data_IF_329415946222
#
_entry.id   IF_329415946222
#
_cell.length_a   1.000
_cell.length_b   1.000
_cell.length_c   1.000
_cell.angle_alpha   90.00
_cell.angle_beta   90.00
_cell.angle_gamma   90.00
#
_symmetry.space_group_name_H-M   'P 1'
#
loop_
_entity.id
_entity.type
_entity.pdbx_description
1 polymer ?
#
# COMPACT_ATOMS: atom_id res chain seq x y z
N UNK A 1 11.15 -8.97 -3.42
CA UNK A 1 10.06 -8.38 -3.03
C UNK A 1 10.86 -7.53 -1.61
N UNK A 2 9.96 -6.81 -1.46
CA UNK A 2 9.93 -5.39 -0.66
C UNK A 2 10.42 -6.47 0.82
N UNK A 3 10.61 -5.68 1.80
CA UNK A 3 10.77 -5.91 3.45
C UNK A 3 9.20 -6.31 4.20
N UNK A 4 9.46 -7.66 4.52
CA UNK A 4 7.74 -7.62 5.30
C UNK A 4 7.67 -6.68 6.53
N UNK A 5 6.51 -6.08 6.82
CA UNK A 5 5.86 -5.72 7.66
C UNK A 5 6.73 -6.44 9.57
N UNK A 6 6.93 -6.50 10.17
CA UNK A 6 7.03 -6.69 11.68
C UNK A 6 6.08 -6.89 12.41
N UNK A 7 4.49 -6.29 12.16
CA UNK A 7 3.53 -6.46 13.10
C UNK A 7 2.51 -7.52 12.25
N UNK A 8 2.65 -8.04 11.12
CA UNK A 8 2.05 -8.99 10.43
C UNK A 8 1.37 -10.16 11.53
N UNK A 9 1.95 -10.87 12.55
CA UNK A 9 1.13 -11.75 13.43
C UNK A 9 0.63 -11.24 14.77
N UNK A 10 0.69 -10.15 15.32
CA UNK A 10 -0.02 -8.68 15.60
C UNK A 10 -1.80 -8.27 15.20
N UNK A 11 -1.52 -7.91 13.82
CA UNK A 11 -2.52 -7.87 12.96
C UNK A 11 -3.80 -8.92 12.27
N UNK A 12 -2.55 -10.15 12.31
CA UNK A 12 -3.21 -11.28 12.05
C UNK A 12 -3.87 -11.91 13.12
N UNK A 13 -3.70 -11.91 14.49
CA UNK A 13 -4.06 -12.20 15.72
C UNK A 13 -5.64 -11.15 15.94
N UNK A 14 -5.50 -9.98 15.69
CA UNK A 14 -6.37 -9.10 15.72
C UNK A 14 -7.90 -9.76 14.81
N UNK A 15 -7.57 -10.06 13.64
CA UNK A 15 -8.55 -10.15 13.07
C UNK A 15 -9.06 -11.55 13.16
N UNK A 16 -8.11 -12.75 13.31
CA UNK A 16 -8.68 -13.89 14.19
C UNK A 16 -9.26 -13.68 15.08
N UNK A 17 -9.18 -12.97 15.86
CA UNK A 17 -9.84 -12.76 17.54
C UNK A 17 -11.63 -12.09 17.18
N UNK A 18 -11.21 -11.00 16.15
CA UNK A 18 -12.60 -10.58 15.45
C UNK A 18 -13.61 -11.88 14.88
N UNK A 19 -13.40 -12.39 13.94
CA UNK A 19 -13.68 -13.27 13.29
C UNK A 19 -14.15 -15.19 14.29
N UNK A 20 -13.55 -15.08 15.07
CA UNK A 20 -13.66 -16.45 16.46
C UNK A 20 -14.35 -16.44 17.52
N UNK A 21 -14.24 -15.02 17.74
CA UNK A 21 -14.52 -14.87 19.34
C UNK A 21 -14.49 -15.59 20.29
N UNK A 22 -15.90 -16.08 20.99
CA UNK A 22 -15.86 -17.61 22.03
C UNK A 22 -15.45 -18.77 21.22
N UNK A 23 -15.50 -18.95 19.81
CA UNK A 23 -15.14 -20.35 19.11
C UNK A 23 -15.99 -20.27 17.93
N UNK A 24 -15.74 -21.34 17.20
CA UNK A 24 -15.98 -21.24 16.11
C UNK A 24 -17.05 -22.51 16.03
N UNK A 25 -18.81 -21.84 16.45
CA UNK A 25 -19.73 -23.05 16.59
C UNK A 25 -19.83 -24.04 15.21
N UNK A 26 -19.58 -23.55 13.86
CA UNK A 26 -19.69 -24.56 12.50
C UNK A 26 -18.09 -25.54 12.32
N UNK A 27 -16.79 -25.33 12.98
CA UNK A 27 -16.08 -26.33 12.80
C UNK A 27 -16.68 -27.21 13.48
N UNK A 28 -17.38 -27.20 14.75
CA UNK A 28 -17.56 -28.36 15.80
C UNK A 28 -18.73 -29.45 14.91
N UNK A 29 -18.87 -29.25 13.83
CA UNK A 29 -19.30 -30.46 13.01
C UNK A 29 -18.68 -31.14 12.30
N UNK A 30 -17.28 -30.79 12.28
CA UNK A 30 -16.38 -32.04 11.52
C UNK A 30 -15.76 -32.76 13.19
N UNK A 31 -15.20 -33.70 12.76
CA UNK A 31 -14.25 -34.90 13.79
C UNK A 31 -13.19 -34.45 13.76
N UNK A 32 -12.33 -33.95 15.22
CA UNK A 32 -11.22 -33.45 15.04
C UNK A 32 -10.12 -33.55 14.78
N UNK A 33 -9.96 -35.36 14.06
CA UNK A 33 -8.89 -35.56 13.58
C UNK A 33 -9.32 -35.79 12.19
N UNK A 34 -10.55 -35.03 11.42
CA UNK A 34 -10.43 -34.64 9.87
C UNK A 34 -9.22 -33.99 9.85
N UNK A 35 -8.50 -34.89 8.23
CA UNK A 35 -8.18 -34.05 7.63
C UNK A 35 -8.32 -33.64 6.27
N UNK A 36 -7.66 -32.48 5.71
CA UNK A 36 -8.67 -32.33 4.48
C UNK A 36 -7.63 -31.56 3.63
N UNK A 37 -7.50 -31.42 2.32
CA UNK A 37 -6.48 -30.60 1.00
C UNK A 37 -7.55 -29.06 1.02
N UNK A 38 -7.20 -28.36 0.51
CA UNK A 38 -8.11 -27.55 0.01
C UNK A 38 -6.98 -26.51 -0.83
N UNK A 39 -7.38 -25.25 -1.97
CA UNK A 39 -6.87 -24.46 -2.75
C UNK A 39 -6.98 -23.56 -2.72
N UNK A 40 -6.51 -22.37 -2.94
CA UNK A 40 -6.67 -20.92 -3.36
C UNK A 40 -6.57 -20.60 -4.76
N UNK A 41 -8.12 -20.23 -5.29
CA UNK A 41 -8.09 -19.97 -6.53
C UNK A 41 -8.37 -18.53 -6.59
N UNK A 42 -8.03 -17.67 -8.05
CA UNK A 42 -8.20 -16.44 -8.16
C UNK A 42 -9.69 -16.82 -9.41
N UNK A 43 -10.55 -15.75 -9.25
CA UNK A 43 -11.36 -15.79 -10.39
C UNK A 43 -11.33 -14.55 -11.55
N UNK A 44 -10.63 -13.49 -11.13
CA UNK A 44 -10.00 -12.53 -12.16
C UNK A 44 -8.44 -12.21 -12.17
N UNK A 45 -7.82 -11.48 -13.32
CA UNK A 45 -6.94 -10.82 -13.21
C UNK A 45 -6.42 -9.82 -12.07
N UNK A 46 -5.24 -10.59 -11.44
CA UNK A 46 -4.88 -9.17 -10.18
C UNK A 46 -3.29 -9.61 -10.56
N UNK A 47 -2.39 -8.93 -9.48
CA UNK A 47 -1.45 -8.71 -8.49
C UNK A 47 -1.70 -9.68 -7.21
N UNK A 48 -1.26 -10.75 -7.00
CA UNK A 48 -0.99 -10.93 -6.03
C UNK A 48 -0.22 -10.59 -4.63
N UNK A 49 -0.80 -10.30 -3.74
CA UNK A 49 -0.42 -9.58 -2.39
C UNK A 49 -0.83 -10.17 -1.02
N UNK A 50 -0.03 -10.56 -0.35
CA UNK A 50 -0.74 -10.91 1.58
C UNK A 50 -0.22 -12.23 1.85
N UNK A 51 0.70 -13.06 0.83
CA UNK A 51 0.83 -14.59 1.11
C UNK A 51 1.68 -14.94 2.61
N UNK A 52 2.39 -13.68 3.11
CA UNK A 52 2.96 -14.04 4.61
C UNK A 52 1.43 -14.01 5.68
N UNK A 53 0.40 -13.04 5.29
CA UNK A 53 -0.64 -13.07 6.17
C UNK A 53 -1.68 -14.17 6.24
N UNK A 54 -1.60 -14.47 4.77
CA UNK A 54 -2.35 -16.07 4.67
C UNK A 54 -1.71 -16.91 5.72
N UNK A 55 -0.13 -16.93 5.31
CA UNK A 55 0.49 -18.48 6.45
C UNK A 55 0.90 -18.03 7.82
N UNK A 56 0.47 -16.59 8.62
CA UNK A 56 0.10 -16.54 9.45
C UNK A 56 -1.15 -16.79 9.89
N UNK A 57 -2.18 -16.63 9.66
CA UNK A 57 -3.31 -17.21 9.58
C UNK A 57 -3.69 -18.49 10.12
N UNK A 58 -3.08 -19.40 8.90
CA UNK A 58 -2.93 -20.62 9.31
C UNK A 58 -2.09 -21.06 10.41
N UNK A 59 -1.15 -20.47 10.59
CA UNK A 59 0.29 -20.45 11.69
C UNK A 59 -0.12 -20.61 12.54
N UNK A 60 -1.26 -19.34 13.24
CA UNK A 60 -1.64 -19.29 14.45
C UNK A 60 -2.39 -20.05 14.96
N UNK A 61 -3.34 -20.53 14.07
CA UNK A 61 -4.69 -22.11 14.23
C UNK A 61 -4.36 -23.26 14.51
N UNK A 62 -3.16 -23.75 13.68
CA UNK A 62 -2.66 -25.31 14.11
C UNK A 62 -0.95 -24.74 13.00
N UNK A 63 0.02 -25.30 13.63
CA UNK A 63 1.50 -25.45 13.09
C UNK A 63 1.53 -26.51 11.92
N UNK A 64 0.42 -27.50 12.40
CA UNK A 64 0.42 -28.58 10.82
C UNK A 64 -0.07 -28.07 9.98
N UNK A 65 -0.45 -27.05 9.46
CA UNK A 65 -1.29 -26.84 8.41
C UNK A 65 -0.01 -26.61 7.57
N UNK A 66 0.10 -26.82 6.31
CA UNK A 66 1.04 -26.60 5.31
C UNK A 66 0.28 -25.97 4.43
N UNK A 67 0.87 -24.67 3.81
CA UNK A 67 0.73 -24.00 2.57
C UNK A 67 1.61 -23.93 1.48
N UNK A 68 1.62 -24.59 0.44
CA UNK A 68 2.40 -24.54 -0.76
C UNK A 68 2.21 -23.60 -1.66
N UNK A 69 3.19 -22.21 -1.60
CA UNK A 69 2.05 -21.39 -2.98
C UNK A 69 2.65 -21.50 -4.45
N UNK A 70 1.92 -21.34 -4.97
CA UNK A 70 2.79 -21.52 -6.96
C UNK A 70 3.13 -20.40 -7.37
N UNK A 71 3.21 -19.08 -6.26
CA UNK A 71 3.48 -17.77 -7.20
C UNK A 71 3.64 -17.36 -5.46
N UNK A 72 4.34 -15.69 -5.50
CA UNK A 72 4.44 -15.02 -5.01
C UNK A 72 4.17 -13.21 -5.57
N UNK A 73 4.26 -12.87 -3.93
CA UNK A 73 3.47 -11.23 -4.04
C UNK A 73 4.04 -10.73 -5.11
N UNK A 74 3.60 -10.03 -6.04
CA UNK A 74 4.06 -9.23 -6.98
C UNK A 74 3.81 -9.76 -8.54
N UNK A 75 3.41 -11.17 -8.16
CA UNK A 75 2.83 -11.80 -9.75
C UNK A 75 1.75 -11.45 -9.99
N UNK A 76 1.30 -11.19 -11.22
CA UNK A 76 0.56 -11.09 -12.21
C UNK A 76 -0.74 -12.71 -11.65
N UNK A 77 -1.15 -12.64 -11.45
CA UNK A 77 -2.54 -13.97 -11.70
C UNK A 77 -3.61 -13.90 -12.30
N UNK A 78 -4.30 -15.18 -13.10
CA UNK A 78 -5.08 -14.74 -13.83
C UNK A 78 -6.51 -15.71 -13.55
N UNK A 79 -7.20 -15.66 -14.24
CA UNK A 79 -8.96 -16.00 -13.77
C UNK A 79 -8.56 -17.80 -13.85
N UNK A 80 -8.88 -18.60 -12.96
CA UNK A 80 -8.84 -20.12 -12.68
C UNK A 80 -7.45 -20.53 -12.03
N UNK A 81 -6.75 -19.46 -11.79
CA UNK A 81 -5.23 -20.42 -11.27
C UNK A 81 -5.64 -20.52 -10.05
N UNK A 82 -4.79 -21.65 -9.63
CA UNK A 82 -4.21 -21.99 -7.89
C UNK A 82 -3.34 -21.39 -7.65
N UNK A 83 -3.22 -20.66 -6.34
CA UNK A 83 -2.36 -19.65 -5.97
C UNK A 83 -1.63 -20.65 -5.15
N UNK A 84 -2.12 -21.09 -3.94
CA UNK A 84 -1.40 -22.42 -3.37
C UNK A 84 -2.36 -23.39 -2.90
N UNK A 85 -1.61 -24.49 -2.16
CA UNK A 85 -2.42 -25.65 -1.78
C UNK A 85 -2.35 -25.61 -0.38
N UNK A 86 -2.99 -26.04 0.47
CA UNK A 86 -3.26 -26.11 1.91
C UNK A 86 -3.73 -27.95 2.02
N UNK A 87 -2.65 -28.01 3.25
CA UNK A 87 -3.39 -29.15 3.65
C UNK A 87 -2.93 -29.05 5.30
N UNK A 88 -3.96 -30.06 6.25
CA UNK A 88 -4.09 -29.98 7.58
C UNK A 88 -5.31 -30.23 8.19
N UNK A 89 -5.12 -29.96 9.64
CA UNK A 89 -6.66 -29.83 10.25
C UNK A 89 -7.84 -29.50 9.38
N UNK A 90 -8.62 -30.48 8.69
CA UNK A 90 -9.60 -29.68 8.28
C UNK A 90 -10.84 -28.51 9.16
N UNK A 91 -10.55 -29.01 10.34
CA UNK A 91 -11.31 -27.68 11.42
C UNK A 91 -10.43 -26.08 11.20
N UNK A 92 -8.97 -26.64 11.24
CA UNK A 92 -8.38 -25.35 11.30
C UNK A 92 -8.20 -24.51 10.19
N UNK A 93 -8.30 -25.69 8.77
CA UNK A 93 -8.14 -25.12 7.37
C UNK A 93 -9.81 -24.06 7.42
N UNK A 94 -10.84 -24.52 7.79
CA UNK A 94 -12.45 -23.72 7.68
C UNK A 94 -12.65 -22.89 8.46
N UNK A 95 -12.18 -22.97 10.10
CA UNK A 95 -12.12 -21.62 10.57
C UNK A 95 -10.96 -20.62 9.94
N UNK A 96 -10.00 -20.82 9.48
CA UNK A 96 -8.95 -19.79 9.07
C UNK A 96 -9.37 -18.82 7.43
N UNK A 97 -10.54 -19.65 6.92
CA UNK A 97 -10.81 -19.56 5.52
C UNK A 97 -11.10 -18.19 5.43
N UNK A 98 -11.82 -17.29 6.13
CA UNK A 98 -12.37 -16.21 5.82
C UNK A 98 -11.16 -14.88 5.80
N UNK A 99 -10.79 -15.14 7.29
CA UNK A 99 -9.68 -14.72 7.65
C UNK A 99 -8.40 -14.09 6.54
N UNK A 100 -8.20 -15.61 6.45
CA UNK A 100 -6.85 -15.71 5.15
C UNK A 100 -7.66 -15.07 3.97
N UNK A 101 -8.31 -15.19 3.37
CA UNK A 101 -9.17 -14.42 2.23
C UNK A 101 -9.40 -13.10 2.06
N UNK A 102 -9.59 -12.54 3.43
CA UNK A 102 -9.89 -11.11 3.42
C UNK A 102 -8.64 -10.58 3.35
N UNK A 103 -7.49 -10.96 4.08
CA UNK A 103 -5.77 -10.69 4.16
C UNK A 103 -5.49 -10.26 2.35
N UNK A 104 -5.56 -11.34 1.74
CA UNK A 104 -5.07 -11.87 0.08
C UNK A 104 -5.89 -10.80 -0.59
N UNK A 105 -7.56 -11.06 -0.21
CA UNK A 105 -8.30 -9.92 -1.03
C UNK A 105 -7.88 -8.53 -1.37
N UNK A 106 -7.31 -8.04 -0.04
CA UNK A 106 -7.34 -6.41 -0.10
C UNK A 106 -5.95 -6.54 -0.74
N UNK A 107 -4.98 -6.89 0.47
CA UNK A 107 -3.86 -6.36 -0.17
C UNK A 107 -3.33 -6.99 -2.05
N UNK A 108 -4.13 -7.81 -1.94
CA UNK A 108 -3.99 -8.23 -4.01
C UNK A 108 -4.48 -7.08 -4.30
N UNK A 109 -6.32 -6.33 -4.04
CA UNK A 109 -6.34 -5.28 -4.78
C UNK A 109 -5.82 -4.32 -4.53
N UNK A 110 -5.08 -3.78 -3.58
CA UNK A 110 -4.55 -3.26 -3.67
C UNK A 110 -2.99 -2.43 -4.27
N UNK A 111 -2.47 -3.69 -4.62
CA UNK A 111 -1.44 -4.04 -5.32
C UNK A 111 -1.71 -4.01 -6.52
N UNK A 112 -2.95 -4.43 -6.98
CA UNK A 112 -3.02 -4.80 -8.53
C UNK A 112 -3.37 -2.88 -8.86
N UNK A 113 -4.39 -2.38 -8.01
CA UNK A 113 -4.83 -0.57 -8.57
C UNK A 113 -3.23 -0.24 -8.62
N UNK A 114 -2.30 -0.32 -7.22
CA UNK A 114 -0.76 0.23 -7.74
C UNK A 114 -0.44 0.37 -8.63
N UNK A 115 0.05 -1.10 -9.43
CA UNK A 115 0.60 -1.49 -10.36
C UNK A 115 0.00 -0.92 -11.85
N UNK A 116 -1.80 -0.92 -11.96
CA UNK A 116 -2.07 -0.24 -12.69
C UNK A 116 -1.61 1.72 -12.70
N UNK A 117 -0.98 2.10 -11.70
CA UNK A 117 -0.54 3.71 -11.77
C UNK A 117 0.68 2.80 -12.25
N UNK A 118 1.72 2.30 -11.75
CA UNK A 118 2.86 2.16 -12.09
C UNK A 118 2.84 2.38 -13.40
N UNK A 119 2.37 1.35 -14.08
CA UNK A 119 2.40 0.96 -15.30
C UNK A 119 1.93 2.53 -16.61
N UNK A 120 0.73 3.20 -15.89
CA UNK A 120 0.88 3.95 -16.45
C UNK A 120 1.62 5.69 -16.74
N UNK A 121 2.63 5.33 -15.44
CA UNK A 121 3.85 6.45 -15.86
C UNK A 121 5.04 5.38 -16.53
N UNK A 122 4.84 4.60 -16.94
CA UNK A 122 6.21 3.45 -17.51
C UNK A 122 6.48 4.43 -18.67
N UNK A 123 8.60 4.67 -18.64
CA UNK A 123 8.81 5.19 -19.42
C UNK A 123 8.64 7.28 -19.04
N UNK A 124 8.66 7.57 -18.10
CA UNK A 124 8.53 8.32 -17.77
C UNK A 124 9.51 8.43 -16.65
N UNK A 125 10.45 9.43 -15.75
CA UNK A 125 11.05 9.62 -14.59
C UNK A 125 10.21 9.53 -13.03
N UNK A 126 8.79 10.06 -13.12
CA UNK A 126 8.01 10.11 -11.80
C UNK A 126 8.18 8.11 -11.55
N UNK A 127 7.69 8.77 -10.03
CA UNK A 127 7.51 7.22 -9.33
C UNK A 127 6.05 7.29 -8.70
N UNK A 128 5.57 6.58 -8.58
CA UNK A 128 4.61 6.62 -7.49
C UNK A 128 4.25 5.76 -6.10
N UNK A 129 3.62 6.92 -5.33
CA UNK A 129 4.21 6.68 -4.16
C UNK A 129 2.13 6.72 -3.52
N UNK A 130 2.47 5.91 -2.58
CA UNK A 130 1.28 5.91 -1.31
C UNK A 130 1.07 7.13 -0.53
N UNK A 131 -0.01 7.27 0.61
CA UNK A 131 0.25 8.29 1.14
C UNK A 131 -0.96 7.55 2.55
N UNK A 132 -0.71 8.96 3.83
CA UNK A 132 -0.93 7.92 4.65
C UNK A 132 -2.91 7.76 4.97
N UNK A 133 -3.59 7.99 3.57
CA UNK A 133 -5.12 7.59 3.29
C UNK A 133 -5.39 6.23 3.30
N UNK A 134 -5.08 5.52 4.40
CA UNK A 134 -5.13 3.99 4.00
C UNK A 134 -6.13 3.50 5.26
N UNK A 135 -6.49 2.01 5.27
CA UNK A 135 -7.76 1.20 6.05
C UNK A 135 -7.22 1.54 7.60
N UNK A 136 -7.37 2.08 8.76
CA UNK A 136 -6.63 2.11 9.66
C UNK A 136 -6.62 0.55 10.42
N UNK A 137 -5.27 0.34 10.77
CA UNK A 137 -4.86 -0.74 11.44
C UNK A 137 -4.12 -1.65 10.29
N UNK A 138 -4.08 -1.35 9.01
CA UNK A 138 -3.63 -1.57 8.10
C UNK A 138 -2.35 -1.45 6.96
N UNK A 139 -2.04 0.10 7.76
CA UNK A 139 -1.34 0.76 6.55
C UNK A 139 0.11 0.43 6.25
N UNK A 140 1.00 -0.45 7.30
CA UNK A 140 1.83 -1.21 6.93
C UNK A 140 2.17 -2.31 5.95
N UNK A 141 0.59 -2.64 5.54
CA UNK A 141 0.23 -3.97 4.84
C UNK A 141 -0.13 -3.37 3.94
N UNK A 142 -1.16 -2.47 3.47
CA UNK A 142 -1.08 -1.62 2.32
C UNK A 142 -0.08 -1.07 1.73
N UNK A 143 1.06 -0.26 2.63
CA UNK A 143 2.30 0.17 2.08
C UNK A 143 3.08 -1.08 1.47
N UNK A 144 3.15 -2.18 2.05
CA UNK A 144 3.89 -3.35 1.82
C UNK A 144 3.20 -3.84 0.13
N UNK A 145 2.29 -3.67 0.18
CA UNK A 145 1.19 -3.96 -1.13
C UNK A 145 1.57 -3.32 -2.70
N UNK A 146 1.82 -1.77 -2.20
CA UNK A 146 2.07 -0.77 -3.54
C UNK A 146 3.46 -1.16 -3.87
N UNK A 147 4.65 -1.12 -2.50
CA UNK A 147 5.68 -1.45 -2.78
C UNK A 147 5.92 -3.01 -3.89
N UNK A 148 4.86 -4.09 -3.87
CA UNK A 148 5.13 -5.40 -4.19
C UNK A 148 4.36 -5.02 -5.97
N UNK A 149 3.98 -4.04 -5.95
CA UNK A 149 3.48 -3.56 -7.04
C UNK A 149 4.12 -2.64 -7.89
N UNK A 150 5.62 -2.08 -7.29
CA UNK A 150 6.68 -1.74 -8.18
C UNK A 150 6.30 -0.17 -7.37
N UNK A 151 5.51 0.61 -7.17
CA UNK A 151 5.51 1.48 -6.05
C UNK A 151 6.20 1.58 -5.17
N UNK A 152 6.60 2.96 -4.19
CA UNK A 152 7.11 3.33 -3.62
C UNK A 152 6.58 4.16 -2.03
N UNK A 153 6.74 3.88 -0.99
CA UNK A 153 6.28 4.41 0.23
C UNK A 153 6.58 5.78 0.65
N UNK A 154 5.70 6.60 -0.05
CA UNK A 154 5.69 7.67 0.97
C UNK A 154 5.69 8.11 2.64
N UNK A 155 5.92 8.46 3.69
CA UNK A 155 6.25 8.91 4.91
C UNK A 155 5.22 7.41 5.55
N UNK A 156 5.61 6.81 6.55
CA UNK A 156 4.88 5.69 7.55
C UNK A 156 3.71 6.31 8.12
N UNK A 157 4.13 7.32 8.62
CA UNK A 157 3.32 8.02 10.09
C UNK A 157 3.98 9.41 10.37
N UNK A 158 3.87 10.02 11.36
CA UNK A 158 4.30 11.41 11.57
C UNK A 158 5.73 11.52 12.01
N UNK A 159 6.07 10.57 12.54
CA UNK A 159 7.25 10.36 12.75
C UNK A 159 8.69 9.84 11.88
N UNK A 160 8.58 9.79 10.92
CA UNK A 160 9.43 9.43 9.83
C UNK A 160 9.83 10.09 8.55
N UNK A 161 9.07 11.34 8.29
CA UNK A 161 9.35 12.34 8.09
C UNK A 161 8.31 13.51 8.58
N UNK A 162 9.05 15.21 8.03
CA UNK A 162 8.28 16.23 8.08
C UNK A 162 7.46 16.61 7.03
N UNK A 163 6.37 16.98 6.81
CA UNK A 163 5.43 17.46 5.64
C UNK A 163 4.78 18.69 6.52
N UNK A 164 5.38 20.05 5.99
CA UNK A 164 5.14 20.97 6.33
C UNK A 164 3.77 22.03 5.37
N UNK A 165 2.99 21.86 6.02
CA UNK A 165 1.21 21.80 4.82
C UNK A 165 0.82 23.59 5.93
N UNK A 166 -0.44 24.04 4.60
CA UNK A 166 -0.64 25.52 4.92
C UNK A 166 -1.07 25.31 6.49
N UNK A 167 -1.21 25.31 7.60
CA UNK A 167 -1.68 25.04 8.68
C UNK A 167 -0.27 25.62 9.61
N UNK A 168 0.44 24.45 9.08
CA UNK A 168 1.64 25.01 9.59
C UNK A 168 2.80 26.65 9.19
N UNK A 169 2.55 26.27 7.94
CA UNK A 169 3.19 27.62 7.29
C UNK A 169 2.58 29.43 8.43
N UNK A 170 1.36 29.15 8.50
CA UNK A 170 0.37 29.84 9.50
C UNK A 170 0.73 30.26 10.67
N UNK A 171 0.89 28.83 10.66
CA UNK A 171 0.94 29.08 12.82
C UNK A 171 2.69 29.37 12.50
N UNK A 172 3.63 29.35 11.66
CA UNK A 172 4.87 29.91 11.75
C UNK A 172 5.11 31.35 11.34
N UNK A 173 4.31 31.72 10.53
CA UNK A 173 4.22 33.20 10.19
C UNK A 173 4.35 33.36 8.68
N UNK A 174 5.79 32.41 8.12
CA UNK A 174 6.46 32.02 6.47
C UNK A 174 6.34 31.00 5.87
N UNK A 175 6.66 30.38 4.89
CA UNK A 175 6.85 29.54 4.14
C UNK A 175 8.87 29.33 4.69
N UNK A 176 9.26 30.27 5.20
CA UNK A 176 10.80 30.42 5.38
C UNK A 176 10.89 30.14 6.88
N UNK A 177 9.99 30.57 7.65
CA UNK A 177 10.37 29.98 8.81
C UNK A 177 10.10 29.21 9.42
N UNK A 178 8.58 28.37 8.62
CA UNK A 178 8.32 26.45 8.86
C UNK A 178 9.69 25.86 8.01
N UNK A 179 10.28 26.42 7.00
CA UNK A 179 11.83 25.19 6.62
C UNK A 179 12.29 25.56 7.84
N UNK A 180 12.81 26.90 8.22
CA UNK A 180 13.92 26.97 8.88
C UNK A 180 14.12 25.88 10.60
N UNK A 181 12.44 26.23 11.04
CA UNK A 181 12.08 26.01 12.42
C UNK A 181 12.00 23.78 12.05
N UNK A 182 11.62 23.67 10.64
CA UNK A 182 11.68 22.35 10.21
C UNK A 182 13.02 21.31 10.48
N UNK A 183 13.74 22.21 9.50
CA UNK A 183 15.45 22.50 9.55
C UNK A 183 16.12 21.60 10.84
N UNK A 184 15.65 23.23 11.96
CA UNK A 184 16.37 22.92 13.03
C UNK A 184 15.69 21.29 13.88
N UNK A 185 14.28 21.61 13.81
CA UNK A 185 13.34 20.34 14.98
C UNK A 185 14.11 18.97 14.33
N UNK A 186 14.15 18.77 12.60
CA UNK A 186 14.30 17.44 12.40
C UNK A 186 15.36 16.54 13.01
N UNK A 187 15.69 15.51 13.02
CA UNK A 187 16.50 14.77 13.59
C UNK A 187 17.33 14.40 12.49
N UNK A 188 18.68 14.19 12.49
CA UNK A 188 19.54 13.78 11.52
C UNK A 188 18.77 12.25 10.68
N UNK A 189 19.22 13.05 8.96
CA UNK A 189 18.81 11.65 8.46
C UNK A 189 16.64 11.96 7.85
N UNK A 190 16.08 12.57 8.52
CA UNK A 190 14.39 12.68 7.68
C UNK A 190 14.33 13.74 7.27
N UNK A 191 13.56 13.32 6.21
CA UNK A 191 12.98 14.46 4.89
C UNK A 191 12.32 15.58 5.63
N UNK A 192 12.49 16.57 5.18
CA UNK A 192 11.66 17.73 5.01
C UNK A 192 11.31 17.71 3.97
N UNK A 193 9.92 18.06 3.46
CA UNK A 193 9.03 17.66 2.53
C UNK A 193 8.16 19.31 2.64
N UNK A 194 8.00 20.00 2.36
CA UNK A 194 6.65 21.57 1.94
C UNK A 194 5.58 21.56 0.86
N UNK A 195 4.04 21.27 1.33
CA UNK A 195 3.23 21.77 0.77
C UNK A 195 3.10 22.82 0.40
N UNK A 196 2.98 22.92 -1.50
CA UNK A 196 2.48 24.60 -1.66
C UNK A 196 1.43 24.32 -2.45
N UNK A 197 0.55 25.47 -3.03
CA UNK A 197 -0.63 25.44 -4.01
C UNK A 197 0.06 26.48 -4.60
N UNK A 198 1.36 27.25 -5.36
CA UNK A 198 1.04 28.31 -6.29
C UNK A 198 2.33 28.57 -6.54
N UNK A 199 2.62 29.18 -7.76
CA UNK A 199 4.49 28.97 -8.35
C UNK A 199 4.75 29.95 -7.53
N UNK A 200 3.60 31.26 -6.92
CA UNK A 200 4.65 32.06 -5.91
C UNK A 200 5.42 31.47 -4.48
N UNK A 201 4.47 30.55 -4.27
CA UNK A 201 5.34 29.50 -3.36
C UNK A 201 6.40 28.20 -3.34
N UNK A 202 6.25 28.48 -4.43
CA UNK A 202 7.11 27.28 -5.19
C UNK A 202 8.89 28.32 -5.13
N UNK A 203 8.66 29.55 -5.63
CA UNK A 203 10.02 30.23 -5.56
C UNK A 203 10.36 30.47 -4.53
N UNK A 204 9.82 31.28 -3.41
CA UNK A 204 9.54 31.26 -2.41
C UNK A 204 10.38 29.94 -1.38
N UNK A 205 9.79 28.86 -1.89
CA UNK A 205 10.12 27.60 -0.87
C UNK A 205 11.02 27.35 -1.65
N UNK A 206 12.04 27.37 -2.87
CA UNK A 206 13.37 26.93 -3.67
C UNK A 206 13.80 28.29 -2.66
N UNK A 207 13.50 29.39 -2.99
CA UNK A 207 14.99 30.28 -2.22
C UNK A 207 15.27 30.14 -0.82
N UNK A 208 14.26 29.43 0.18
CA UNK A 208 14.47 29.34 1.18
C UNK A 208 15.56 28.25 1.32
N UNK A 209 15.31 27.53 0.03
CA UNK A 209 16.41 25.77 0.19
C UNK A 209 15.81 24.41 0.78
N UNK A 210 14.56 24.87 0.51
CA UNK A 210 13.95 23.21 0.22
C UNK A 210 14.24 22.69 -0.83
N UNK A 211 14.54 21.01 -0.45
CA UNK A 211 15.12 20.21 -1.33
C UNK A 211 13.71 19.44 -1.84
N UNK A 212 12.71 19.21 -1.55
CA UNK A 212 11.48 18.35 -1.34
C UNK A 212 10.18 19.32 -1.62
N UNK A 213 9.49 19.26 -2.55
CA UNK A 213 8.55 20.15 -2.67
C UNK A 213 7.09 19.15 -2.92
N UNK A 214 6.15 18.95 -2.45
CA UNK A 214 5.01 18.70 -2.61
C UNK A 214 3.66 19.64 -3.61
N UNK A 215 3.85 19.61 -5.03
CA UNK A 215 2.66 20.47 -5.76
C UNK A 215 1.23 19.79 -5.31
N UNK A 216 0.32 20.83 -4.64
CA UNK A 216 -1.17 20.10 -4.66
C UNK A 216 -1.99 20.80 -5.03
N UNK A 217 -2.66 19.75 -6.23
CA UNK A 217 -3.60 20.60 -7.07
C UNK A 217 -3.72 21.14 -7.95
N UNK A 218 -2.26 21.10 -8.69
CA UNK A 218 -1.32 22.05 -9.59
C UNK A 218 -2.14 21.60 -11.00
N UNK A 219 -2.62 22.42 -11.71
CA UNK A 219 -2.70 21.76 -13.22
C UNK A 219 -1.52 21.22 -14.26
N UNK A 220 -1.81 20.40 -15.03
CA UNK A 220 -0.17 20.06 -15.97
C UNK A 220 0.75 21.38 -16.43
N UNK A 221 -0.18 22.90 -16.59
CA UNK A 221 0.69 23.61 -17.26
C UNK A 221 1.39 24.20 -15.85
N UNK A 222 0.89 24.42 -14.93
CA UNK A 222 1.65 24.31 -13.45
C UNK A 222 2.90 24.34 -12.84
N UNK A 223 2.33 22.67 -13.39
CA UNK A 223 3.31 21.51 -13.06
C UNK A 223 4.66 21.92 -13.72
N UNK A 224 4.09 21.93 -15.00
CA UNK A 224 5.40 22.25 -15.94
C UNK A 224 6.15 23.32 -15.82
N UNK A 225 5.58 24.30 -15.38
CA UNK A 225 6.00 25.54 -15.31
C UNK A 225 7.45 25.39 -13.69
N UNK A 226 6.53 24.96 -12.57
CA UNK A 226 7.07 24.24 -11.02
C UNK A 226 8.88 23.58 -11.63
N UNK A 227 8.60 22.57 -12.66
CA UNK A 227 9.56 21.60 -12.83
C UNK A 227 10.82 23.02 -13.85
N UNK A 228 10.14 23.49 -14.54
CA UNK A 228 11.49 24.71 -15.53
C UNK A 228 11.88 25.33 -14.18
N UNK A 229 11.12 26.15 -12.85
CA UNK A 229 11.64 26.66 -11.88
C UNK A 229 12.50 26.01 -10.98
N UNK A 230 12.31 24.82 -10.65
CA UNK A 230 12.86 24.14 -10.02
C UNK A 230 14.68 23.73 -10.11
N UNK A 231 14.63 23.74 -11.56
CA UNK A 231 15.52 23.32 -12.37
C UNK A 231 16.63 22.32 -12.27
N UNK A 232 16.19 21.24 -11.28
CA UNK A 232 16.64 20.34 -10.44
C UNK A 232 17.05 20.57 -9.25
N UNK A 233 16.94 22.21 -8.53
CA UNK A 233 17.01 22.21 -7.27
C UNK A 233 16.71 21.35 -6.09
N UNK A 234 15.31 20.72 -5.94
CA UNK A 234 14.33 20.23 -5.26
C UNK A 234 14.05 19.39 -6.28
N UNK A 235 13.64 18.13 -5.71
CA UNK A 235 12.68 17.39 -5.90
C UNK A 235 10.53 17.54 -6.14
N UNK A 236 10.07 17.09 -6.96
CA UNK A 236 9.09 18.10 -7.07
C UNK A 236 8.33 16.29 -6.77
N UNK A 237 6.76 16.38 -6.23
CA UNK A 237 5.88 15.97 -6.10
C UNK A 237 4.27 16.15 -6.72
N UNK A 238 3.72 15.86 -7.56
CA UNK A 238 2.39 16.29 -7.88
C UNK A 238 1.66 15.62 -6.91
N UNK A 239 0.67 16.11 -5.88
CA UNK A 239 -0.32 15.40 -5.54
C UNK A 239 -1.67 15.87 -5.76
N UNK A 240 -3.04 15.18 -5.16
CA UNK A 240 -4.22 16.28 -5.51
C UNK A 240 -4.97 15.80 -6.96
N UNK A 241 -6.51 15.25 -6.99
CA UNK A 241 -6.86 14.67 -8.13
C UNK A 241 -6.61 14.28 -9.52
N UNK A 242 -5.59 13.60 -8.47
CA UNK A 242 -5.11 12.33 -9.64
C UNK A 242 -6.03 10.96 -9.56
N UNK A 243 -5.84 10.49 -11.09
CA UNK A 243 -6.52 9.46 -11.42
C UNK A 243 -6.06 9.05 -12.94
N UNK A 244 -6.43 7.29 -12.93
CA UNK A 244 -6.19 7.10 -14.06
C UNK A 244 -5.50 7.45 -15.21
N UNK A 245 -6.95 8.51 -15.46
CA UNK A 245 -6.96 9.12 -16.77
C UNK A 245 -6.41 10.30 -17.01
N UNK A 246 -5.44 11.35 -15.92
CA UNK A 246 -5.18 12.27 -16.18
C UNK A 246 -3.47 11.73 -15.83
N UNK A 247 -3.07 10.96 -14.94
CA UNK A 247 -1.85 10.63 -14.65
C UNK A 247 -0.40 10.59 -15.85
N UNK A 248 -1.12 10.01 -17.00
CA UNK A 248 0.23 9.90 -17.84
C UNK A 248 0.64 11.36 -18.20
N UNK A 249 -0.22 12.35 -18.57
CA UNK A 249 0.01 14.00 -18.36
C UNK A 249 0.46 14.62 -17.65
N UNK A 250 0.13 14.23 -16.35
CA UNK A 250 1.11 14.58 -15.11
C UNK A 250 2.93 14.34 -15.08
N UNK A 251 2.92 12.41 -15.00
CA UNK A 251 4.10 12.36 -15.56
C UNK A 251 5.16 12.76 -16.06
N UNK A 252 3.69 13.08 -17.73
CA UNK A 252 5.30 14.01 -18.52
C UNK A 252 5.58 15.30 -18.67
N UNK A 253 5.05 15.90 -17.29
CA UNK A 253 4.95 17.23 -16.50
C UNK A 253 7.13 17.15 -16.76
N UNK A 254 7.59 16.01 -15.86
CA UNK A 254 8.93 15.74 -15.22
C UNK A 254 8.77 15.80 -13.79
N UNK A 255 8.03 16.04 -13.30
CA UNK A 255 8.31 15.60 -12.04
C UNK A 255 8.52 14.62 -11.22
N UNK A 256 9.03 14.29 -10.14
CA UNK A 256 9.78 12.97 -9.78
C UNK A 256 9.01 12.07 -9.13
N UNK A 257 7.89 12.89 -8.43
CA UNK A 257 6.85 11.74 -7.35
C UNK A 257 5.27 12.49 -8.01
N UNK A 258 4.80 11.13 -7.94
CA UNK A 258 3.30 11.24 -7.49
C UNK A 258 2.24 10.49 -6.70
N UNK A 259 1.89 11.29 -6.08
CA UNK A 259 1.55 10.33 -4.37
C UNK A 259 -0.17 10.28 -4.44
N UNK A 260 -0.60 9.43 -4.45
CA UNK A 260 -1.89 8.64 -4.85
C UNK A 260 -2.70 7.93 -3.94
N UNK A 261 -4.16 9.18 -3.06
CA UNK A 261 -4.68 8.21 -2.03
C UNK A 261 -5.56 7.20 -2.05
N UNK A 262 -6.10 7.34 -3.58
CA UNK A 262 -6.55 6.44 -3.84
C UNK A 262 -6.35 4.95 -3.88
N UNK A 263 -4.72 4.64 -4.16
CA UNK A 263 -4.49 3.55 -4.08
C UNK A 263 -4.28 2.63 -2.90
N UNK A 264 -4.53 3.35 -1.66
CA UNK A 264 -4.73 2.80 -0.28
C UNK A 264 -6.11 3.53 0.23
N UNK A 265 -7.14 3.65 -0.29
CA UNK A 265 -8.67 4.57 0.52
C UNK A 265 -9.46 3.55 -0.65
N UNK A 266 -9.72 3.42 -1.96
CA UNK A 266 -10.57 3.19 -2.48
C UNK A 266 -9.93 1.49 -3.17
N UNK A 267 -10.55 0.71 -2.28
CA UNK A 267 -9.62 -0.42 -2.71
C UNK A 267 -10.76 -1.20 -3.16
N UNK A 268 -11.34 -2.47 -4.77
CA UNK A 268 -11.69 -2.89 -4.97
C UNK A 268 -11.16 -4.66 -4.50
N UNK A 269 -11.66 -5.32 -3.26
CA UNK A 269 -11.51 -6.42 -3.37
C UNK A 269 -11.16 -7.59 -4.63
N UNK A 270 -9.89 -8.05 -4.55
CA UNK A 270 -9.82 -9.18 -5.52
C UNK A 270 -11.06 -10.83 -5.19
N UNK A 271 -11.63 -10.98 -6.72
CA UNK A 271 -12.57 -12.61 -5.79
C UNK A 271 -11.38 -13.93 -5.79
N UNK A 272 -11.49 -13.73 -4.70
CA UNK A 272 -10.83 -15.39 -4.48
C UNK A 272 -11.59 -16.18 -3.19
N UNK A 273 -11.38 -17.62 -3.88
CA UNK A 273 -11.91 -18.87 -3.08
C UNK A 273 -11.01 -19.74 -2.59
N UNK A 274 -11.21 -19.91 -1.65
CA UNK A 274 -10.53 -21.41 -0.87
C UNK A 274 -11.73 -22.57 -1.44
N UNK A 275 -11.61 -23.83 -2.01
CA UNK A 275 -12.04 -25.16 -2.08
C UNK A 275 -11.49 -26.32 -2.14
N UNK A 276 -12.23 -27.14 -1.22
CA UNK A 276 -11.61 -28.25 -0.49
C UNK A 276 -11.69 -29.24 -2.24
N UNK A 277 -10.62 -30.20 -1.72
CA UNK A 277 -10.31 -31.32 -2.98
C UNK A 277 -11.56 -32.55 -2.28
N UNK A 278 -12.09 -33.06 -2.82
CA UNK A 278 -12.74 -34.14 -2.82
C UNK A 278 -11.71 -35.12 -2.88
N UNK A 279 -11.76 -36.41 -1.95
CA UNK A 279 -10.99 -37.05 -2.05
C UNK A 279 -11.17 -37.99 -3.10
N UNK A 280 -10.89 -38.45 -3.84
CA UNK A 280 -10.96 -39.23 -4.68
C UNK A 280 -11.10 -40.53 -4.30
#
# INVERSE_FOLDING_TARGET
VPTLPEDIAETVRTALSEDIGAGDLTAGLITPEAQAQAQIITREDAVLCGTAWCDEVFRQLDSHIHVDWTCKDGDAIHPGQTLCNLRGPARALLTGERTALNFLQLLSGTATLARKYVEAVRGTRAIILDTRKTVPGLRRAQKYAVACAGGQNHRLGLFDAILIKENHIEAAGSITDALHAAKISAPPGITVEIEVENLEQVRETLQAGATRILLDNFSVEELKAAVREANGRALLEASGGISLSNIRAIAETGVDFISIGDITKNISAVDLSLRFRHRD
#
